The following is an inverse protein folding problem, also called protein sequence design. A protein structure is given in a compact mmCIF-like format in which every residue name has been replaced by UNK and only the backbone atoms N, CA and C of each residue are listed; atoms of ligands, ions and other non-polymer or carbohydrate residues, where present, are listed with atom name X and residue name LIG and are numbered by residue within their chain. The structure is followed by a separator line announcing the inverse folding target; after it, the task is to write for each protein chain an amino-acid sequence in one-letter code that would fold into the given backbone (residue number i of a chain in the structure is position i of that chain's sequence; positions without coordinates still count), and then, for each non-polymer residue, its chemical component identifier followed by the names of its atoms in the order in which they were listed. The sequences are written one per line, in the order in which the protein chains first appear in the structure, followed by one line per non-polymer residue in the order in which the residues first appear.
data_IF_546640727838
#
_entry.id   IF_546640727838
#
_cell.length_a   1.000
_cell.length_b   1.000
_cell.length_c   1.000
_cell.angle_alpha   90.00
_cell.angle_beta   90.00
_cell.angle_gamma   90.00
#
_symmetry.space_group_name_H-M   'P 1'
#
loop_
_entity.id
_entity.type
_entity.pdbx_description
1 polymer ?
#
# COMPACT_ATOMS: atom_id res chain seq x y z
N UNK A 1 -0.46 28.73 15.02
CA UNK A 1 -1.57 29.11 15.38
C UNK A 1 -3.02 28.83 16.00
N UNK A 2 -2.83 27.48 16.85
CA UNK A 2 -3.68 27.36 17.89
C UNK A 2 -3.99 28.07 19.09
N UNK A 3 -2.82 28.39 19.40
CA UNK A 3 -2.35 29.56 20.80
C UNK A 3 -2.26 30.51 19.95
N UNK A 4 -2.16 31.28 18.88
CA UNK A 4 -2.50 32.63 18.27
C UNK A 4 -3.61 32.81 18.48
N UNK A 5 -4.42 31.92 17.95
CA UNK A 5 -6.03 31.89 17.75
C UNK A 5 -6.78 32.40 19.68
N UNK A 6 -6.04 30.99 20.27
CA UNK A 6 -6.80 31.34 21.62
C UNK A 6 -6.37 32.23 22.04
N UNK A 7 -5.28 33.27 22.25
CA UNK A 7 -5.00 34.46 22.69
C UNK A 7 -5.59 35.46 22.19
N UNK A 8 -5.75 35.57 20.65
CA UNK A 8 -6.75 36.49 19.85
C UNK A 8 -8.47 36.73 20.68
N UNK A 9 -8.78 35.33 20.59
CA UNK A 9 -10.05 35.10 21.52
C UNK A 9 -10.17 35.51 22.62
N UNK A 10 -9.09 35.30 23.71
CA UNK A 10 -9.27 36.07 24.76
C UNK A 10 -8.66 37.37 24.97
N UNK A 11 -7.89 38.24 24.08
CA UNK A 11 -7.99 39.91 23.71
C UNK A 11 -9.63 40.46 23.50
N UNK A 12 -10.08 39.72 22.44
CA UNK A 12 -11.16 40.03 21.86
C UNK A 12 -12.26 39.94 22.78
N UNK A 13 -12.36 39.60 23.96
CA UNK A 13 -13.20 39.09 24.64
C UNK A 13 -14.23 37.70 24.50
N UNK A 14 -13.87 37.23 23.75
CA UNK A 14 -14.68 35.91 23.08
C UNK A 14 -14.43 34.93 24.36
N UNK A 15 -15.46 33.69 23.60
CA UNK A 15 -15.91 32.69 24.07
C UNK A 15 -14.54 31.35 24.33
N UNK A 16 -13.69 31.01 24.92
CA UNK A 16 -12.84 29.97 24.47
C UNK A 16 -13.69 29.14 24.76
N UNK A 17 -14.55 28.57 25.13
CA UNK A 17 -15.37 26.92 25.38
C UNK A 17 -15.63 27.01 23.95
N UNK A 18 -16.12 27.86 23.13
CA UNK A 18 -16.76 27.49 21.71
C UNK A 18 -15.42 27.65 20.87
N UNK A 19 -14.60 28.15 21.16
CA UNK A 19 -13.04 28.38 20.12
C UNK A 19 -12.52 27.04 20.78
N UNK A 20 -11.99 26.19 21.52
CA UNK A 20 -11.78 24.97 22.09
C UNK A 20 -12.99 23.90 20.92
N UNK A 21 -14.11 24.15 21.17
CA UNK A 21 -14.74 22.98 20.63
C UNK A 21 -15.26 22.87 19.33
N UNK A 22 -14.84 24.39 18.64
CA UNK A 22 -14.74 24.27 17.28
C UNK A 22 -13.24 23.98 16.62
N UNK A 23 -12.32 24.03 17.38
CA UNK A 23 -10.66 23.94 16.77
C UNK A 23 -10.85 22.18 17.50
N UNK A 24 -11.50 21.56 18.37
CA UNK A 24 -11.95 19.57 18.35
C UNK A 24 -11.76 19.52 17.03
N UNK A 25 -12.86 19.58 16.90
CA UNK A 25 -14.37 19.05 15.60
C UNK A 25 -13.66 19.68 14.60
N UNK A 26 -12.60 20.72 13.86
CA UNK A 26 -11.39 21.05 13.15
C UNK A 26 -10.56 19.76 12.84
N UNK A 27 -9.64 19.67 14.11
CA UNK A 27 -8.72 18.89 13.99
C UNK A 27 -9.46 17.40 13.78
N UNK A 28 -10.72 16.71 14.64
CA UNK A 28 -11.41 15.73 14.14
C UNK A 28 -11.74 15.55 12.94
N UNK A 29 -11.75 16.28 11.82
CA UNK A 29 -12.71 16.42 10.81
C UNK A 29 -11.09 15.69 9.56
N UNK A 30 -9.79 17.10 10.24
CA UNK A 30 -8.79 16.60 9.47
C UNK A 30 -8.10 15.58 9.70
N UNK A 31 -8.65 14.53 10.79
CA UNK A 31 -7.73 13.55 11.06
C UNK A 31 -8.49 12.24 10.58
N UNK A 32 -9.94 12.54 10.34
CA UNK A 32 -10.53 11.79 9.72
C UNK A 32 -10.53 11.57 8.28
N UNK A 33 -10.18 12.62 7.74
CA UNK A 33 -9.52 12.79 6.23
C UNK A 33 -8.15 12.26 6.12
N UNK A 34 -7.17 12.29 6.84
CA UNK A 34 -5.49 11.79 6.75
C UNK A 34 -5.72 10.25 7.48
N UNK A 35 -7.02 10.00 7.77
CA UNK A 35 -7.18 8.09 7.95
C UNK A 35 -7.54 7.76 6.92
N UNK A 36 -8.69 8.54 6.58
CA UNK A 36 -9.30 8.00 5.57
C UNK A 36 -8.21 7.32 3.71
N UNK A 37 -7.60 8.78 3.69
CA UNK A 37 -6.47 8.72 2.48
C UNK A 37 -5.64 7.36 3.07
N UNK A 38 -5.12 7.22 4.24
CA UNK A 38 -3.95 6.26 5.19
C UNK A 38 -4.71 5.45 4.06
N UNK A 39 -5.96 4.64 4.76
CA UNK A 39 -6.42 3.66 4.38
C UNK A 39 -6.80 3.50 3.25
N UNK A 40 -6.81 4.05 2.35
CA UNK A 40 -6.93 4.24 0.56
C UNK A 40 -5.70 3.66 0.15
N UNK A 41 -4.71 4.74 0.59
CA UNK A 41 -3.39 3.79 -0.12
C UNK A 41 -2.69 2.64 0.53
N UNK A 42 -3.43 1.94 1.95
CA UNK A 42 -3.21 0.62 2.34
C UNK A 42 -4.04 -0.26 1.14
N UNK A 43 -5.34 -0.03 0.68
CA UNK A 43 -6.09 -0.83 -0.55
C UNK A 43 -5.18 -0.76 -1.37
N UNK A 44 -5.00 0.50 -2.12
CA UNK A 44 -3.77 0.28 -3.46
C UNK A 44 -2.80 -0.59 -3.50
N UNK A 45 -2.30 -0.41 -2.06
CA UNK A 45 -0.95 -1.48 -2.44
C UNK A 45 -1.78 -3.14 -1.99
N UNK A 46 -3.02 -3.38 -1.76
CA UNK A 46 -3.20 -4.23 -1.44
C UNK A 46 -3.68 -4.66 -2.94
N UNK A 47 -4.64 -4.66 -3.71
CA UNK A 47 -4.99 -4.48 -4.87
C UNK A 47 -3.72 -5.08 -5.66
N UNK A 48 -3.04 -3.62 -5.65
CA UNK A 48 -1.71 -3.74 -6.70
C UNK A 48 -0.31 -5.24 -6.46
N UNK A 49 -0.65 -5.88 -4.97
CA UNK A 49 -0.06 -6.99 -4.75
C UNK A 49 -0.31 -8.36 -4.70
N UNK A 50 -2.11 -8.29 -5.08
CA UNK A 50 -2.99 -9.24 -5.70
C UNK A 50 -2.85 -9.60 -7.24
N UNK A 51 -2.67 -8.32 -7.87
CA UNK A 51 -2.60 -8.42 -9.34
C UNK A 51 -1.19 -8.44 -9.43
N UNK A 52 0.08 -7.92 -9.07
CA UNK A 52 1.38 -8.03 -9.67
C UNK A 52 1.90 -9.02 -9.10
N UNK A 53 1.82 -9.37 -7.81
CA UNK A 53 2.74 -10.49 -6.95
C UNK A 53 2.32 -12.12 -6.97
N UNK A 54 0.28 -12.10 -7.44
CA UNK A 54 -0.02 -12.93 -6.82
C UNK A 54 -0.46 -13.91 -8.28
N UNK A 55 -1.61 -12.68 -8.93
CA UNK A 55 -2.23 -13.27 -10.32
C UNK A 55 -1.67 -13.45 -11.47
N UNK A 56 -0.43 -12.57 -11.66
CA UNK A 56 0.70 -12.55 -12.82
C UNK A 56 1.42 -13.51 -12.57
N UNK A 57 1.84 -14.03 -11.82
CA UNK A 57 2.68 -15.06 -11.37
C UNK A 57 1.83 -16.49 -11.24
N UNK A 58 0.71 -16.51 -10.95
CA UNK A 58 -0.33 -17.69 -11.07
C UNK A 58 -0.37 -17.66 -12.68
N UNK A 59 -0.48 -16.70 -13.50
CA UNK A 59 -0.93 -17.48 -14.48
C UNK A 59 0.43 -17.37 -15.65
N UNK A 60 1.38 -17.22 -15.38
CA UNK A 60 2.34 -17.97 -16.01
C UNK A 60 2.96 -19.18 -15.42
N UNK A 61 2.44 -19.82 -14.19
CA UNK A 61 2.82 -21.36 -13.93
C UNK A 61 1.53 -22.08 -14.53
N UNK A 62 0.55 -21.71 -14.74
CA UNK A 62 -0.76 -22.51 -15.05
C UNK A 62 -0.36 -22.35 -16.59
N UNK A 63 0.17 -21.60 -17.40
CA UNK A 63 0.37 -21.45 -18.94
C UNK A 63 1.59 -22.76 -18.65
N UNK A 64 2.36 -22.29 -17.95
CA UNK A 64 3.59 -23.37 -18.11
C UNK A 64 3.55 -24.91 -18.01
N UNK A 65 2.59 -25.01 -17.04
CA UNK A 65 2.14 -26.01 -17.05
C UNK A 65 1.21 -27.03 -18.23
N UNK A 66 0.17 -26.00 -18.69
CA UNK A 66 -0.47 -26.09 -19.78
C UNK A 66 0.77 -26.42 -20.96
N UNK A 67 1.79 -25.77 -21.22
CA UNK A 67 2.55 -25.84 -22.24
C UNK A 67 3.39 -27.24 -22.27
N UNK A 68 3.69 -27.84 -21.46
CA UNK A 68 4.30 -28.96 -20.63
C UNK A 68 3.47 -29.98 -20.95
N UNK A 69 2.36 -30.00 -20.97
CA UNK A 69 1.02 -31.42 -20.91
C UNK A 69 1.33 -31.49 -22.69
N UNK A 70 0.90 -30.16 -23.33
CA UNK A 70 -0.10 -30.12 -24.55
C UNK A 70 1.04 -30.29 -25.72
N UNK A 71 2.73 -29.89 -25.26
CA UNK A 71 3.44 -30.15 -26.14
C UNK A 71 4.43 -31.60 -26.46
N UNK A 72 4.01 -32.29 -25.43
CA UNK A 72 4.16 -33.80 -25.67
C UNK A 72 5.46 -33.94 -25.99
N UNK A 73 6.13 -33.48 -26.23
CA UNK A 73 7.91 -33.18 -26.50
C UNK A 73 8.72 -32.21 -27.21
N UNK A 74 7.84 -30.84 -27.32
CA UNK A 74 8.20 -30.22 -28.18
C UNK A 74 8.69 -28.76 -26.84
N UNK A 75 8.89 -28.53 -26.23
CA UNK A 75 8.85 -27.41 -24.97
C UNK A 75 9.68 -27.83 -23.92
N UNK A 76 10.70 -28.79 -24.27
CA UNK A 76 11.60 -29.18 -22.75
C UNK A 76 11.71 -28.26 -22.15
N UNK A 77 10.92 -27.22 -21.51
CA UNK A 77 12.04 -26.33 -20.32
C UNK A 77 12.69 -27.31 -19.60
N UNK A 78 14.18 -27.00 -19.68
CA UNK A 78 14.93 -27.66 -18.61
C UNK A 78 14.14 -27.21 -17.00
N UNK A 79 14.68 -28.74 -16.10
CA UNK A 79 14.17 -28.80 -14.86
C UNK A 79 14.95 -27.39 -13.86
N UNK A 80 16.21 -27.00 -14.37
CA UNK A 80 16.59 -26.02 -13.33
C UNK A 80 15.81 -24.71 -13.96
N UNK A 81 15.76 -24.83 -14.80
CA UNK A 81 14.90 -22.79 -15.29
C UNK A 81 13.50 -23.15 -15.09
N UNK A 82 13.28 -24.19 -14.38
CA UNK A 82 11.31 -24.12 -14.05
C UNK A 82 11.55 -23.75 -12.40
N UNK A 83 13.19 -24.06 -12.07
CA UNK A 83 13.28 -24.30 -10.60
C UNK A 83 13.94 -22.51 -10.17
N UNK A 84 14.61 -22.07 -11.29
CA UNK A 84 15.01 -20.73 -11.23
C UNK A 84 13.97 -20.10 -11.29
N UNK A 85 12.62 -20.21 -12.06
CA UNK A 85 11.72 -19.09 -12.15
C UNK A 85 10.95 -19.01 -10.92
N UNK A 86 10.85 -20.53 -10.57
CA UNK A 86 9.58 -21.06 -9.18
C UNK A 86 10.22 -20.12 -7.83
N UNK A 87 12.03 -20.42 -7.67
CA UNK A 87 12.55 -20.60 -6.38
C UNK A 87 13.61 -19.20 -6.34
N UNK A 88 13.41 -18.39 -8.11
CA UNK A 88 14.47 -17.31 -8.09
C UNK A 88 13.43 -16.21 -8.33
N UNK A 89 13.00 -15.80 -9.47
CA UNK A 89 11.63 -14.68 -9.58
C UNK A 89 10.68 -14.61 -8.66
N UNK A 90 9.96 -15.51 -8.51
CA UNK A 90 9.12 -15.36 -7.59
C UNK A 90 9.23 -15.02 -6.69
N UNK A 91 10.16 -15.49 -5.63
CA UNK A 91 10.03 -14.73 -3.90
C UNK A 91 11.09 -13.21 -4.35
N UNK A 92 11.65 -13.08 -5.72
CA UNK A 92 12.29 -11.53 -6.24
C UNK A 92 11.29 -10.60 -6.16
N UNK A 93 10.28 -11.13 -6.51
CA UNK A 93 8.57 -10.64 -6.99
C UNK A 93 7.92 -9.85 -5.64
N UNK A 94 8.34 -10.97 -4.45
CA UNK A 94 7.94 -10.57 -3.08
C UNK A 94 8.43 -9.29 -2.39
N UNK A 95 9.95 -10.36 -2.45
CA UNK A 95 11.05 -9.32 -1.82
C UNK A 95 11.40 -7.74 -2.47
N UNK A 96 10.77 -7.54 -3.46
CA UNK A 96 10.67 -6.57 -4.05
C UNK A 96 9.52 -5.62 -3.61
N UNK A 97 8.24 -6.20 -3.96
CA UNK A 97 7.05 -5.76 -3.34
C UNK A 97 7.63 -5.41 -1.89
N UNK A 98 7.22 -6.40 -1.07
CA UNK A 98 8.08 -5.80 0.65
C UNK A 98 8.68 -4.64 0.78
N UNK A 99 10.00 -4.28 -0.27
CA UNK A 99 10.72 -3.14 -0.13
C UNK A 99 9.83 -2.08 -0.51
N UNK A 100 9.25 -2.32 -1.58
CA UNK A 100 8.00 -0.97 -2.01
C UNK A 100 7.19 -0.51 -0.92
N UNK A 101 6.44 -1.29 -0.07
CA UNK A 101 5.59 -1.14 1.08
C UNK A 101 6.52 -0.95 2.06
N UNK A 102 7.21 -1.14 2.21
CA UNK A 102 7.99 -0.54 3.29
C UNK A 102 8.84 0.71 3.06
N UNK A 103 9.74 1.45 1.58
CA UNK A 103 9.40 2.36 1.36
C UNK A 103 8.71 3.80 1.40
N UNK A 104 7.25 2.86 0.93
CA UNK A 104 5.84 4.17 0.83
C UNK A 104 5.69 4.11 2.68
N UNK A 105 5.85 2.86 3.20
CA UNK A 105 5.45 3.29 4.92
C UNK A 105 6.21 4.49 5.33
N UNK A 106 8.04 4.30 4.87
CA UNK A 106 8.37 5.47 5.45
C UNK A 106 8.48 6.98 4.98
N UNK A 107 7.46 7.11 3.88
CA UNK A 107 7.21 8.32 3.60
C UNK A 107 6.53 9.04 4.08
N UNK A 108 5.34 7.99 4.72
CA UNK A 108 4.09 8.36 5.53
C UNK A 108 4.62 8.63 7.00
N UNK A 109 5.75 8.45 7.28
CA UNK A 109 6.30 8.56 8.31
C UNK A 109 6.94 9.88 8.64
N UNK A 110 7.41 10.87 7.54
CA UNK A 110 8.16 12.28 7.45
C UNK A 110 6.87 13.11 7.42
#
# INVERSE_FOLDING_TARGET
EFFQGMIGTLTAGGQLKLFFLNRAEHYMRENRTRLHKFLESIALLAESYIVVAVAMPLFLIVMLVIMFWVSGSGAQMSEGMLYGIVLGFIPLIHVAYAFLVWSSSKEQEM
#
